data_IF_151424133379
#
_entry.id   IF_151424133379
#
_cell.length_a   1.000
_cell.length_b   1.000
_cell.length_c   1.000
_cell.angle_alpha   90.00
_cell.angle_beta   90.00
_cell.angle_gamma   90.00
#
_symmetry.space_group_name_H-M   'P 1'
#
loop_
_entity.id
_entity.type
_entity.pdbx_description
1 polymer ?
#
# COMPACT_ATOMS: atom_id res chain seq x y z
N UNK A 1 -12.07 -12.85 -6.13
CA UNK A 1 -13.52 -12.72 -5.79
C UNK A 1 -13.37 -10.99 -5.74
N UNK A 2 -12.65 -10.25 -5.01
CA UNK A 2 -12.89 -9.05 -4.72
C UNK A 2 -12.69 -7.94 -5.70
N UNK A 3 -12.36 -8.75 -6.86
CA UNK A 3 -11.70 -7.74 -7.93
C UNK A 3 -12.91 -7.90 -8.72
N UNK A 4 -13.73 -9.53 -9.00
CA UNK A 4 -14.78 -9.62 -9.64
C UNK A 4 -15.96 -8.91 -8.75
N UNK A 5 -16.42 -8.91 -7.94
CA UNK A 5 -17.26 -7.90 -6.77
C UNK A 5 -17.29 -6.31 -7.12
N UNK A 6 -15.65 -5.86 -7.18
CA UNK A 6 -15.52 -4.76 -7.94
C UNK A 6 -16.31 -4.00 -9.05
N UNK A 7 -16.12 -5.13 -9.66
CA UNK A 7 -16.37 -4.98 -11.33
C UNK A 7 -18.07 -5.17 -11.24
N UNK A 8 -18.84 -5.98 -10.44
CA UNK A 8 -20.09 -5.97 -10.71
C UNK A 8 -20.90 -4.80 -10.10
N UNK A 9 -20.27 -4.17 -8.96
CA UNK A 9 -20.30 -2.83 -8.62
C UNK A 9 -20.31 -1.76 -9.60
N UNK A 10 -19.35 -1.90 -10.20
CA UNK A 10 -18.99 -0.40 -10.89
C UNK A 10 -19.69 -0.83 -12.70
N UNK A 11 -20.62 -2.02 -13.27
CA UNK A 11 -20.82 -2.12 -13.86
C UNK A 11 -22.86 -2.14 -13.50
N UNK A 12 -23.46 -2.58 -12.12
CA UNK A 12 -24.52 -1.58 -11.73
C UNK A 12 -24.47 -0.56 -11.69
N UNK A 13 -24.28 0.44 -11.17
CA UNK A 13 -23.36 1.52 -10.89
C UNK A 13 -23.44 2.51 -12.77
N UNK A 14 -23.18 1.75 -13.59
CA UNK A 14 -23.03 2.34 -15.32
C UNK A 14 -24.68 2.05 -15.24
N UNK A 15 -25.67 1.06 -14.93
CA UNK A 15 -27.05 1.05 -15.32
C UNK A 15 -27.77 1.69 -15.01
N UNK A 16 -26.96 2.29 -13.79
CA UNK A 16 -28.22 3.88 -12.85
C UNK A 16 -27.39 4.91 -13.77
N UNK A 17 -26.72 5.05 -14.40
CA UNK A 17 -26.20 6.35 -14.50
C UNK A 17 -25.11 7.13 -13.91
N UNK A 18 -24.55 6.43 -12.76
CA UNK A 18 -23.25 6.52 -11.79
C UNK A 18 -21.92 5.88 -11.94
N UNK A 19 -21.50 7.14 -12.34
CA UNK A 19 -19.92 6.46 -12.44
C UNK A 19 -19.18 6.49 -11.15
N UNK A 20 -18.80 5.00 -11.10
CA UNK A 20 -18.10 4.37 -10.11
C UNK A 20 -16.44 4.56 -10.44
N UNK A 21 -15.80 4.65 -9.07
CA UNK A 21 -14.59 4.40 -9.64
C UNK A 21 -13.71 3.45 -9.19
N UNK A 22 -12.61 2.97 -10.17
CA UNK A 22 -12.23 1.55 -10.09
C UNK A 22 -11.07 1.39 -9.17
N UNK A 23 -11.47 0.33 -8.70
CA UNK A 23 -10.58 -0.02 -8.15
C UNK A 23 -9.33 -1.05 -7.95
N UNK A 24 -9.37 -1.75 -9.01
CA UNK A 24 -8.08 -2.40 -9.29
C UNK A 24 -7.53 -2.07 -10.29
N UNK A 25 -6.16 -1.62 -10.87
CA UNK A 25 -5.48 -0.94 -11.85
C UNK A 25 -4.01 -2.43 -12.12
N UNK A 26 -4.73 -3.76 -12.64
CA UNK A 26 -3.38 -4.43 -12.81
C UNK A 26 -2.57 -4.45 -11.59
N UNK A 27 -2.85 -4.71 -10.40
CA UNK A 27 -1.50 -4.73 -9.41
C UNK A 27 -0.92 -5.54 -9.14
N UNK A 28 -0.99 -6.72 -9.60
CA UNK A 28 0.40 -8.44 -9.90
C UNK A 28 0.93 -7.87 -10.81
N UNK A 29 1.42 -6.48 -11.45
CA UNK A 29 2.37 -5.93 -12.48
C UNK A 29 3.41 -4.71 -11.66
N UNK A 30 2.69 -5.00 -10.56
CA UNK A 30 3.95 -3.62 -9.87
C UNK A 30 5.04 -4.33 -9.71
N UNK A 31 6.05 -2.99 -9.31
CA UNK A 31 7.64 -3.26 -9.11
C UNK A 31 7.75 -2.72 -7.71
N UNK A 32 7.24 -2.23 -6.95
CA UNK A 32 7.64 -2.08 -5.90
C UNK A 32 5.95 -1.67 -4.68
N UNK A 33 6.28 -1.85 -3.58
CA UNK A 33 5.14 -1.95 -2.69
C UNK A 33 3.74 -0.91 -2.36
N UNK A 34 4.66 0.69 -3.20
CA UNK A 34 4.06 1.44 -3.16
C UNK A 34 3.00 1.71 -4.79
N UNK A 35 3.45 1.27 -5.67
CA UNK A 35 3.10 0.82 -6.83
C UNK A 35 1.76 -0.07 -6.63
N UNK A 36 2.40 -1.04 -6.15
CA UNK A 36 1.14 -2.34 -5.66
C UNK A 36 -0.14 -1.45 -5.22
N UNK A 37 -0.18 -0.61 -3.92
CA UNK A 37 -0.86 -0.01 -3.08
C UNK A 37 -1.82 1.27 -3.92
N UNK A 38 -0.98 1.35 -4.79
CA UNK A 38 -1.63 2.79 -6.12
C UNK A 38 -2.54 1.90 -6.81
N UNK A 39 -2.53 0.90 -7.05
CA UNK A 39 -2.72 -0.19 -8.07
C UNK A 39 -4.11 -0.88 -7.85
N UNK A 40 -4.11 -1.37 -5.75
CA UNK A 40 -4.60 -2.10 -5.27
C UNK A 40 -5.20 -1.41 -4.09
N UNK A 41 -7.46 -1.95 -4.27
CA UNK A 41 -8.05 -1.20 -3.25
C UNK A 41 -7.91 0.29 -3.93
N UNK A 42 -7.85 0.65 -4.83
CA UNK A 42 -7.62 2.26 -4.88
C UNK A 42 -8.38 3.29 -3.70
N UNK A 43 -9.82 3.36 -4.33
CA UNK A 43 -10.69 4.17 -3.37
C UNK A 43 -10.32 4.25 -1.53
N UNK A 44 -10.42 3.31 -0.93
CA UNK A 44 -9.49 2.65 0.13
C UNK A 44 -8.18 3.10 0.35
N UNK A 45 -7.80 2.98 -0.79
CA UNK A 45 -6.20 3.35 -0.36
C UNK A 45 -5.91 5.11 -0.66
N UNK A 46 -6.89 5.66 -1.21
CA UNK A 46 -6.64 6.81 -1.48
C UNK A 46 -7.44 7.58 -0.15
N UNK A 47 -8.49 6.95 0.81
CA UNK A 47 -9.00 7.65 1.69
C UNK A 47 -8.20 7.90 2.71
N UNK A 48 -7.45 6.35 3.53
CA UNK A 48 -6.88 6.31 4.13
C UNK A 48 -5.23 7.01 3.65
N UNK A 49 -4.92 7.59 2.75
CA UNK A 49 -4.08 8.63 2.16
C UNK A 49 -4.61 9.80 2.44
N UNK A 50 -5.63 10.01 2.73
CA UNK A 50 -5.98 11.51 2.83
C UNK A 50 -6.59 11.79 4.22
N UNK A 51 -7.12 10.85 4.58
CA UNK A 51 -7.65 11.01 6.10
C UNK A 51 -6.83 10.73 6.97
N UNK A 52 -5.54 10.37 6.69
CA UNK A 52 -4.83 9.50 8.04
C UNK A 52 -3.28 10.04 7.64
N UNK A 53 -2.82 9.84 6.67
CA UNK A 53 -1.73 9.42 6.16
C UNK A 53 -0.89 11.34 5.98
N UNK A 54 -2.29 11.92 5.34
CA UNK A 54 -1.60 13.24 5.34
C UNK A 54 -1.75 13.89 6.05
N UNK A 55 -2.83 13.31 6.77
CA UNK A 55 -3.13 14.30 8.59
C UNK A 55 -1.78 14.45 9.23
N UNK A 56 -1.78 12.66 9.23
CA UNK A 56 -0.65 12.60 10.33
C UNK A 56 0.48 13.37 9.87
N UNK A 57 1.23 13.47 9.01
CA UNK A 57 2.36 14.26 8.34
C UNK A 57 2.43 15.69 7.87
N UNK A 58 1.12 16.35 7.83
CA UNK A 58 1.00 17.47 8.00
C UNK A 58 1.04 18.17 9.77
N UNK A 59 0.22 17.60 10.26
CA UNK A 59 0.62 17.65 11.88
C UNK A 59 1.91 17.22 12.76
N UNK A 60 2.54 16.17 11.95
CA UNK A 60 3.61 16.18 12.57
C UNK A 60 5.18 16.62 11.89
N UNK A 61 4.91 17.27 10.59
CA UNK A 61 5.90 18.64 10.03
C UNK A 61 5.61 20.08 11.00
N UNK A 62 4.48 20.30 11.17
CA UNK A 62 4.52 21.84 12.05
C UNK A 62 4.54 21.25 13.35
N UNK A 63 4.56 20.29 13.80
CA UNK A 63 4.92 19.75 15.30
C UNK A 63 6.85 19.67 15.29
N UNK A 64 7.06 19.53 14.07
CA UNK A 64 8.53 19.10 14.57
C UNK A 64 8.89 18.05 14.88
N UNK A 65 7.84 16.71 15.05
CA UNK A 65 7.93 15.53 15.73
C UNK A 65 9.17 14.86 15.70
N UNK A 66 9.42 14.75 14.24
CA UNK A 66 10.87 14.24 13.64
C UNK A 66 11.74 14.96 12.67
N UNK A 67 13.38 14.63 13.11
CA UNK A 67 14.30 14.99 12.58
C UNK A 67 14.56 14.76 11.14
N UNK A 68 13.51 14.44 10.22
CA UNK A 68 13.53 14.09 8.96
C UNK A 68 12.62 14.13 7.81
N UNK A 69 12.32 14.71 6.98
CA UNK A 69 10.65 14.51 6.28
C UNK A 69 10.78 12.67 6.08
N UNK A 70 11.63 12.29 5.80
CA UNK A 70 11.67 10.57 5.61
C UNK A 70 11.60 9.64 6.84
N UNK A 71 11.64 10.14 7.45
CA UNK A 71 11.64 8.98 8.88
C UNK A 71 9.95 9.72 9.42
N UNK A 72 9.47 11.14 8.67
CA UNK A 72 7.79 11.55 9.21
C UNK A 72 7.15 10.68 7.73
N UNK A 73 7.39 10.25 6.99
CA UNK A 73 7.05 9.72 6.03
C UNK A 73 6.93 7.99 6.27
N UNK A 74 7.70 7.49 6.60
CA UNK A 74 8.10 5.85 7.31
C UNK A 74 7.50 5.59 8.51
N UNK A 75 7.12 6.85 9.63
CA UNK A 75 6.29 6.35 10.43
C UNK A 75 5.12 6.50 10.03
N UNK A 76 4.78 7.20 9.42
CA UNK A 76 3.42 7.65 8.50
C UNK A 76 2.55 6.68 8.36
N UNK A 77 3.55 5.91 6.57
CA UNK A 77 3.20 4.33 6.17
C UNK A 77 3.07 3.46 7.32
N UNK A 78 3.36 3.22 8.38
CA UNK A 78 3.23 2.44 9.41
C UNK A 78 1.90 2.29 9.91
N UNK A 79 1.64 3.72 10.78
CA UNK A 79 0.47 4.07 11.55
C UNK A 79 -1.15 4.40 10.02
N UNK A 80 -0.75 4.58 8.64
CA UNK A 80 -1.58 4.19 7.74
C UNK A 80 -2.32 2.77 7.57
N UNK A 81 -1.22 2.10 7.34
CA UNK A 81 -1.44 0.08 7.19
C UNK A 81 -1.79 -0.26 8.03
N UNK A 82 -1.44 0.01 9.78
CA UNK A 82 -1.68 -0.41 10.97
C UNK A 82 -3.59 -0.03 11.18
N UNK A 83 -3.92 1.30 10.71
CA UNK A 83 -4.85 1.83 10.78
C UNK A 83 -6.03 0.98 9.67
N UNK A 84 -5.46 0.65 8.48
CA UNK A 84 -6.26 0.31 7.80
C UNK A 84 -6.40 -1.24 8.44
N UNK A 85 -5.17 -2.12 8.91
CA UNK A 85 -5.17 -3.29 9.49
C UNK A 85 -6.73 -3.43 10.36
N UNK A 86 -6.94 -2.29 11.49
CA UNK A 86 -7.90 -2.74 12.49
C UNK A 86 -9.05 -2.46 12.10
N UNK A 87 -9.17 -1.67 10.65
CA UNK A 87 -10.23 -1.28 9.45
C UNK A 87 -11.46 -2.97 9.20
N UNK A 88 -10.00 -3.48 8.87
CA UNK A 88 -10.36 -5.13 8.55
C UNK A 88 -10.75 -5.86 10.05
N UNK A 89 -10.83 -5.25 11.17
CA UNK A 89 -11.25 -5.83 11.92
C UNK A 89 -10.05 -6.74 13.07
N UNK A 90 -10.41 -6.57 14.45
CA UNK A 90 -9.25 -6.88 15.48
C UNK A 90 -8.89 -7.86 15.81
N UNK A 91 -9.03 -8.94 14.70
CA UNK A 91 -8.37 -10.60 14.76
C UNK A 91 -6.86 -10.40 14.50
N UNK A 92 -5.89 -10.83 15.22
CA UNK A 92 -4.53 -10.85 15.35
C UNK A 92 -4.08 -10.56 13.60
N UNK A 93 -4.09 -11.61 13.20
CA UNK A 93 -4.06 -12.03 11.59
C UNK A 93 -4.07 -10.48 10.54
N UNK A 94 -5.21 -9.16 11.06
CA UNK A 94 -5.41 -8.54 10.62
C UNK A 94 -4.45 -6.85 11.33
N UNK A 95 -3.82 -7.06 12.04
CA UNK A 95 -3.13 -6.04 12.92
C UNK A 95 -2.23 -6.69 12.36
N UNK A 96 -1.62 -7.92 12.52
CA UNK A 96 -0.26 -8.50 11.61
C UNK A 96 -0.23 -7.60 10.38
N UNK A 97 -0.88 -7.86 9.27
CA UNK A 97 -0.94 -7.71 8.25
C UNK A 97 -1.06 -5.98 7.94
N UNK A 98 -1.43 -5.05 8.90
CA UNK A 98 -1.00 -3.72 8.71
C UNK A 98 0.18 -3.78 8.57
N UNK A 99 0.35 -3.96 10.07
CA UNK A 99 1.92 -3.50 10.71
C UNK A 99 3.12 -3.99 9.53
N UNK A 100 2.89 -5.09 8.90
CA UNK A 100 3.96 -6.39 7.86
C UNK A 100 3.82 -5.02 6.68
N UNK A 101 2.51 -4.73 5.99
CA UNK A 101 2.42 -3.57 4.67
C UNK A 101 2.95 -2.48 5.51
N UNK A 102 2.86 -2.14 6.29
CA UNK A 102 3.52 -0.71 6.97
C UNK A 102 4.87 -0.27 7.26
N UNK A 103 5.76 -1.42 7.36
CA UNK A 103 6.85 -1.73 7.51
C UNK A 103 7.41 -2.00 5.83
N UNK A 104 6.87 -2.42 5.17
CA UNK A 104 7.03 -2.56 3.81
C UNK A 104 7.19 -1.60 3.27
N UNK A 105 6.37 -0.37 3.46
CA UNK A 105 6.17 0.54 2.40
C UNK A 105 7.23 1.66 3.37
N UNK A 106 7.61 1.72 4.78
CA UNK A 106 8.49 2.47 5.14
C UNK A 106 9.54 1.95 4.04
N UNK A 107 10.33 0.11 4.27
CA UNK A 107 11.05 0.17 3.70
C UNK A 107 11.39 0.62 2.13
N UNK A 108 10.24 0.86 1.40
CA UNK A 108 10.47 1.00 -0.09
C UNK A 108 10.92 2.14 -0.06
N UNK A 109 10.28 2.99 0.37
CA UNK A 109 10.42 4.62 0.72
C UNK A 109 12.10 5.09 0.97
N UNK A 110 12.36 4.08 2.66
CA UNK A 110 14.06 4.32 2.54
C UNK A 110 14.71 3.95 1.47
N UNK A 111 14.28 2.75 0.59
CA UNK A 111 15.24 2.35 -0.32
C UNK A 111 15.25 3.31 -1.43
N UNK A 112 14.09 3.56 -1.71
CA UNK A 112 14.14 4.50 -2.97
C UNK A 112 14.64 5.69 -2.86
N UNK A 113 14.66 6.32 -1.75
CA UNK A 113 15.53 7.82 -1.36
C UNK A 113 16.90 7.67 -1.39
N UNK A 114 17.39 6.44 -0.16
CA UNK A 114 18.24 6.19 -0.34
C UNK A 114 19.78 5.82 -1.11
N UNK A 115 19.11 4.60 -1.63
CA UNK A 115 19.89 3.89 -2.77
C UNK A 115 20.12 4.43 -4.02
N UNK A 116 21.93 4.19 -3.99
CA UNK A 116 22.23 4.60 -5.38
C UNK A 116 22.28 3.70 -6.30
N UNK A 117 21.95 2.67 -5.95
CA UNK A 117 21.91 0.73 -6.91
C UNK A 117 20.44 1.47 -7.57
N UNK A 118 19.32 1.30 -6.54
CA UNK A 118 18.07 2.04 -7.06
C UNK A 118 17.88 2.71 -7.92
N UNK A 119 18.65 4.13 -7.84
CA UNK A 119 18.39 5.48 -8.31
C UNK A 119 18.96 4.94 -9.91
N UNK A 120 20.48 4.43 -9.96
CA UNK A 120 21.09 4.00 -11.00
C UNK A 120 20.45 2.82 -11.84
N UNK A 121 19.61 1.82 -11.31
CA UNK A 121 18.99 0.48 -11.97
C UNK A 121 17.60 0.81 -12.62
N UNK A 122 17.20 1.72 -11.72
CA UNK A 122 14.99 1.67 -12.14
C UNK A 122 14.84 1.52 -13.25
N UNK A 123 15.86 2.23 -14.53
CA UNK A 123 15.17 1.69 -15.35
C UNK A 123 15.16 0.73 -16.34
N UNK A 124 16.43 -0.14 -15.82
CA UNK A 124 16.73 -1.42 -15.96
C UNK A 124 15.60 -2.40 -16.63
N UNK A 125 15.32 -3.45 -17.35
CA UNK A 125 14.44 -4.34 -18.00
C UNK A 125 14.98 -5.55 -16.59
N UNK A 126 16.08 -5.92 -16.72
CA UNK A 126 16.16 -6.89 -15.37
C UNK A 126 15.79 -6.48 -14.00
N UNK A 127 16.48 -5.18 -13.84
CA UNK A 127 15.57 -5.03 -12.40
C UNK A 127 14.85 -4.42 -12.16
N UNK A 128 13.49 -4.00 -13.01
CA UNK A 128 12.01 -4.28 -12.99
C UNK A 128 11.84 -5.99 -12.88
N UNK A 129 12.12 -6.69 -13.55
CA UNK A 129 11.77 -7.86 -13.33
C UNK A 129 12.39 -8.43 -12.04
N UNK A 130 13.24 -7.93 -11.62
CA UNK A 130 13.62 -9.21 -9.80
C UNK A 130 13.22 -7.95 -8.92
N UNK A 131 12.86 -6.81 -9.46
CA UNK A 131 11.66 -5.82 -8.23
C UNK A 131 10.86 -6.42 -8.53
N UNK A 132 9.78 -6.68 -9.33
CA UNK A 132 8.45 -7.34 -9.29
C UNK A 132 8.24 -8.47 -8.68
N UNK A 133 9.14 -9.93 -9.05
CA UNK A 133 9.55 -10.53 -8.51
C UNK A 133 9.67 -10.53 -7.42
N UNK A 134 10.58 -9.91 -6.05
CA UNK A 134 10.71 -9.65 -4.97
C UNK A 134 9.36 -9.25 -3.98
N UNK A 135 8.82 -8.27 -5.04
CA UNK A 135 7.53 -7.26 -4.39
C UNK A 135 5.96 -8.53 -4.46
N UNK A 136 6.18 -8.98 -5.89
CA UNK A 136 5.05 -10.43 -5.66
C UNK A 136 4.91 -11.23 -4.44
N UNK A 137 6.75 -11.93 -4.27
CA UNK A 137 6.65 -12.48 -2.70
C UNK A 137 6.27 -12.37 -1.88
N UNK A 138 6.69 -10.63 -1.27
CA UNK A 138 6.07 -9.59 -0.40
C UNK A 138 4.23 -9.73 -0.29
N UNK A 139 3.85 -9.40 -1.18
CA UNK A 139 2.02 -9.35 -1.41
C UNK A 139 2.28 -10.96 -0.87
N UNK A 140 2.19 -11.95 -1.74
CA UNK A 140 1.51 -13.06 -1.86
C UNK A 140 1.91 -13.72 -0.20
N UNK A 141 2.78 -13.35 0.70
CA UNK A 141 3.38 -13.58 1.90
C UNK A 141 2.04 -12.87 2.99
N UNK A 142 1.92 -11.49 2.53
CA UNK A 142 1.15 -10.34 2.82
C UNK A 142 -0.44 -10.90 3.28
N UNK A 143 -1.17 -11.48 1.83
CA UNK A 143 -1.69 -12.28 1.84
C UNK A 143 -2.32 -13.54 2.44
N UNK A 144 -1.17 -14.33 2.66
CA UNK A 144 -0.83 -15.46 4.03
C UNK A 144 -1.26 -14.84 4.67
N UNK A 145 -0.52 -13.93 5.44
CA UNK A 145 -1.24 -13.47 6.96
C UNK A 145 -2.54 -13.08 7.07
N UNK A 146 -3.13 -12.38 5.87
CA UNK A 146 -4.32 -11.84 5.88
C UNK A 146 -5.75 -13.25 5.79
N UNK A 147 -5.00 -14.18 5.67
CA UNK A 147 -5.77 -15.15 5.39
C UNK A 147 -6.16 -16.30 6.69
N UNK A 148 -5.41 -15.58 7.81
CA UNK A 148 -5.04 -15.91 8.96
C UNK A 148 -4.30 -17.71 9.04
N UNK A 149 -4.30 -18.52 7.70
CA UNK A 149 -3.43 -19.41 8.17
C UNK A 149 -2.25 -19.68 8.46
N UNK A 150 -1.48 -18.61 9.09
CA UNK A 150 -0.49 -19.02 9.69
C UNK A 150 -0.47 -18.17 11.12
N UNK A 151 -1.20 -17.60 11.39
CA UNK A 151 -1.35 -16.88 12.83
C UNK A 151 -3.06 -17.22 13.14
#
# INVERSE_FOLDING_TARGET
DFAGYSLMAIGTGYMLGIKVPENFNKPFISTDMKDFWARWHISLSEWFRDFIFTRFIMSSMKKKRFKTRLTTASVGFIINMFVMGIWHGLAIQYLVYGLYHGVLLALTEIYQKKSKFHKKNKKKRWYKIVSWAITMNFVMFGFLIFSGHII
#
